data_IF_642457310935
#
_entry.id   IF_642457310935
#
_cell.length_a   1.000
_cell.length_b   1.000
_cell.length_c   1.000
_cell.angle_alpha   90.00
_cell.angle_beta   90.00
_cell.angle_gamma   90.00
#
_symmetry.space_group_name_H-M   'P 1'
#
loop_
_entity.id
_entity.type
_entity.pdbx_description
1 polymer ?
#
# COMPACT_ATOMS: atom_id res chain seq x y z
N UNK A 1 -10.77 59.93 60.88
CA UNK A 1 -9.80 59.64 59.97
C UNK A 1 -10.13 59.29 58.69
N UNK A 2 -9.92 60.33 58.19
CA UNK A 2 -9.38 60.31 56.39
C UNK A 2 -10.87 60.09 55.72
N UNK A 3 -11.39 61.07 55.16
CA UNK A 3 -11.24 61.81 53.91
C UNK A 3 -11.18 60.84 52.64
N UNK A 4 -11.91 61.28 51.63
CA UNK A 4 -12.63 62.04 50.32
C UNK A 4 -13.38 62.07 48.78
N UNK A 5 -14.17 62.89 48.68
CA UNK A 5 -13.98 63.40 47.52
C UNK A 5 -14.96 62.13 46.87
N UNK A 6 -16.46 62.20 45.97
CA UNK A 6 -16.93 63.12 44.94
C UNK A 6 -16.15 62.97 43.87
N UNK A 7 -17.49 62.92 42.71
CA UNK A 7 -17.17 62.82 41.48
C UNK A 7 -18.37 62.39 40.19
N UNK A 8 -19.31 63.14 40.39
CA UNK A 8 -20.49 63.43 38.95
C UNK A 8 -19.65 64.01 38.03
N UNK A 9 -19.62 63.71 36.86
CA UNK A 9 -19.70 64.50 35.60
C UNK A 9 -20.60 63.67 34.56
N UNK A 10 -21.44 64.28 34.45
CA UNK A 10 -22.41 64.27 32.93
C UNK A 10 -21.82 65.27 31.95
N UNK A 11 -21.76 65.40 31.06
CA UNK A 11 -22.40 66.03 30.33
C UNK A 11 -23.68 65.65 29.19
N UNK A 12 -24.77 66.10 29.55
CA UNK A 12 -26.07 66.41 28.45
C UNK A 12 -25.17 67.47 27.37
N UNK A 13 -25.69 66.40 26.07
CA UNK A 13 -26.53 67.35 25.22
C UNK A 13 -27.00 66.88 23.97
N UNK A 14 -28.99 67.06 23.95
CA UNK A 14 -29.29 67.06 22.72
C UNK A 14 -29.59 65.94 21.92
N UNK A 15 -31.03 65.03 22.52
CA UNK A 15 -32.48 64.98 21.39
C UNK A 15 -32.81 66.60 20.78
N UNK A 16 -33.14 66.05 19.60
CA UNK A 16 -35.01 65.31 19.07
C UNK A 16 -34.84 64.68 18.00
N UNK A 17 -35.47 62.99 18.45
CA UNK A 17 -37.17 63.05 17.37
C UNK A 17 -37.32 62.06 16.66
N UNK A 18 -37.97 60.85 16.49
CA UNK A 18 -38.45 60.55 15.66
C UNK A 18 -39.32 58.95 16.45
N UNK A 19 -40.76 59.41 16.94
CA UNK A 19 -41.63 58.28 16.53
C UNK A 19 -41.11 56.48 17.13
N UNK A 20 -41.78 56.00 18.11
CA UNK A 20 -42.87 54.34 18.16
C UNK A 20 -41.89 53.55 18.05
N UNK A 21 -42.08 52.51 19.11
CA UNK A 21 -42.31 52.70 20.34
C UNK A 21 -42.06 51.04 21.12
N UNK A 22 -42.73 51.20 22.27
CA UNK A 22 -42.83 49.97 23.39
C UNK A 22 -41.25 49.32 23.79
N UNK A 23 -40.78 49.82 24.71
CA UNK A 23 -40.43 49.35 26.08
C UNK A 23 -41.76 48.91 26.57
N UNK A 24 -41.30 47.54 27.92
CA UNK A 24 -40.28 47.18 28.25
C UNK A 24 -40.06 46.14 29.61
N UNK A 25 -39.49 46.19 30.11
CA UNK A 25 -38.87 45.87 31.81
C UNK A 25 -39.00 44.37 31.99
N UNK A 26 -37.73 44.49 33.19
CA UNK A 26 -37.89 43.50 34.64
C UNK A 26 -37.17 42.36 34.71
N UNK A 27 -36.35 41.83 34.95
CA UNK A 27 -35.67 41.16 36.07
C UNK A 27 -36.96 40.77 37.03
N UNK A 28 -36.78 39.36 37.34
CA UNK A 28 -36.23 38.81 38.41
C UNK A 28 -36.77 37.36 38.73
N UNK A 29 -36.17 36.39 39.24
CA UNK A 29 -36.04 34.99 39.99
C UNK A 29 -36.58 33.51 39.46
N UNK A 30 -35.42 32.94 39.95
CA UNK A 30 -35.65 31.68 40.63
C UNK A 30 -35.49 30.65 39.62
N UNK A 31 -34.18 30.27 39.51
CA UNK A 31 -34.06 28.40 39.82
C UNK A 31 -35.22 27.32 39.90
N UNK A 32 -34.76 26.66 38.86
CA UNK A 32 -35.05 25.09 38.67
C UNK A 32 -34.45 24.26 37.41
N UNK A 33 -33.26 23.30 37.63
CA UNK A 33 -33.27 22.66 36.71
C UNK A 33 -34.37 21.60 36.17
N UNK A 34 -34.76 21.19 35.19
CA UNK A 34 -35.69 20.35 34.69
C UNK A 34 -35.01 19.10 34.88
N UNK A 35 -35.13 18.22 36.21
CA UNK A 35 -34.83 17.26 36.35
C UNK A 35 -34.61 16.26 34.94
N UNK A 36 -33.20 15.40 35.15
CA UNK A 36 -32.96 13.96 33.89
C UNK A 36 -34.00 13.22 34.29
N UNK A 37 -34.89 12.58 33.86
CA UNK A 37 -36.08 11.45 34.04
C UNK A 37 -35.97 10.76 33.00
N UNK A 38 -36.24 9.33 32.40
CA UNK A 38 -36.41 8.29 31.66
C UNK A 38 -34.98 8.14 30.61
N UNK A 39 -34.86 6.85 31.30
CA UNK A 39 -33.78 5.84 30.57
C UNK A 39 -34.38 5.62 29.48
N UNK A 40 -33.71 5.69 28.32
CA UNK A 40 -33.47 5.00 26.97
C UNK A 40 -32.48 3.64 27.57
N UNK A 41 -33.55 2.33 27.73
CA UNK A 41 -32.67 1.07 27.94
C UNK A 41 -31.76 0.68 26.87
N UNK A 42 -31.29 1.31 25.68
CA UNK A 42 -30.43 1.34 24.70
C UNK A 42 -29.10 1.48 24.22
N UNK A 43 -28.83 2.62 25.27
CA UNK A 43 -27.35 2.61 25.20
C UNK A 43 -25.77 2.11 25.95
N UNK A 44 -26.43 0.56 26.89
CA UNK A 44 -25.88 0.15 27.84
C UNK A 44 -25.29 -1.18 26.89
N UNK A 45 -25.91 -1.74 26.05
CA UNK A 45 -25.47 -2.77 25.44
C UNK A 45 -24.15 -2.81 24.69
N UNK A 46 -23.33 -1.83 24.03
CA UNK A 46 -22.19 -1.36 23.19
C UNK A 46 -20.72 -0.93 23.75
N UNK A 47 -19.64 -1.41 24.54
CA UNK A 47 -18.95 -0.47 25.31
C UNK A 47 -17.59 -1.32 25.03
N UNK A 48 -17.60 -0.72 23.53
CA UNK A 48 -15.89 -1.14 22.84
C UNK A 48 -16.21 -0.22 21.89
N UNK A 49 -16.36 0.89 21.20
CA UNK A 49 -16.04 1.59 19.80
C UNK A 49 -15.41 3.20 20.55
N UNK A 50 -15.26 3.63 21.71
CA UNK A 50 -14.99 4.55 21.82
C UNK A 50 -13.12 4.63 21.87
N UNK A 51 -12.68 3.75 22.04
CA UNK A 51 -11.10 3.32 22.00
C UNK A 51 -10.83 3.38 20.54
N UNK A 52 -11.69 2.97 19.31
CA UNK A 52 -11.31 2.67 18.21
C UNK A 52 -11.27 4.27 17.45
N UNK A 53 -12.14 4.72 17.62
CA UNK A 53 -12.28 6.00 17.07
C UNK A 53 -11.27 7.39 17.61
N UNK A 54 -11.31 7.47 18.97
CA UNK A 54 -10.20 8.04 19.43
C UNK A 54 -8.44 7.51 19.22
N UNK A 55 -8.14 6.53 18.39
CA UNK A 55 -7.23 5.51 18.13
C UNK A 55 -6.98 6.59 16.69
N UNK A 56 -8.21 6.30 16.06
CA UNK A 56 -8.46 6.60 14.46
C UNK A 56 -8.13 8.40 14.53
N UNK A 57 -8.19 8.97 14.96
CA UNK A 57 -8.03 10.53 15.20
C UNK A 57 -6.85 10.55 15.43
N UNK A 58 -5.78 10.12 16.51
CA UNK A 58 -4.46 10.76 17.10
C UNK A 58 -3.74 9.64 15.70
N UNK A 59 -4.11 8.51 14.92
CA UNK A 59 -3.47 8.19 13.73
C UNK A 59 -3.47 9.53 12.60
N UNK A 60 -4.42 10.00 12.75
CA UNK A 60 -4.73 11.04 11.08
C UNK A 60 -4.02 12.19 11.25
N UNK A 61 -4.00 12.48 12.79
CA UNK A 61 -2.57 13.60 12.93
C UNK A 61 -1.49 13.36 13.12
N UNK A 62 -0.77 12.41 13.06
CA UNK A 62 1.04 11.87 12.36
C UNK A 62 0.80 11.16 11.42
N UNK A 63 -0.05 10.91 11.05
CA UNK A 63 -0.30 10.00 9.34
C UNK A 63 -0.21 11.21 8.35
N UNK A 64 -0.75 12.58 8.60
CA UNK A 64 -0.48 13.62 7.90
C UNK A 64 1.08 13.61 7.51
N UNK A 65 1.79 13.56 7.42
CA UNK A 65 3.49 13.76 7.37
C UNK A 65 3.90 13.15 6.44
N UNK A 66 3.31 11.83 5.56
CA UNK A 66 4.41 10.73 4.92
C UNK A 66 3.57 10.44 3.78
N UNK A 67 2.43 11.09 3.74
CA UNK A 67 1.89 10.48 2.08
C UNK A 67 2.98 11.70 1.52
N UNK A 68 3.65 11.12 0.23
CA UNK A 68 4.59 11.94 -0.51
C UNK A 68 3.99 11.95 -1.65
N UNK A 69 2.76 13.70 -1.21
CA UNK A 69 1.78 13.71 -2.11
C UNK A 69 2.82 14.41 -3.52
N UNK A 70 2.95 13.50 -4.01
CA UNK A 70 3.46 13.63 -5.97
C UNK A 70 2.54 14.24 -6.68
N UNK A 71 2.98 15.30 -7.76
CA UNK A 71 2.42 15.63 -8.62
C UNK A 71 1.30 14.57 -9.45
N UNK A 72 0.17 15.36 -9.63
CA UNK A 72 -0.67 14.49 -10.22
C UNK A 72 -0.17 13.51 -11.46
N UNK A 73 0.51 14.41 -12.65
CA UNK A 73 0.91 13.93 -13.65
C UNK A 73 1.68 12.88 -13.63
N UNK A 74 2.79 12.47 -12.26
CA UNK A 74 3.48 11.56 -12.51
C UNK A 74 2.62 10.57 -11.57
N UNK A 75 1.56 10.62 -11.05
CA UNK A 75 0.68 9.53 -10.04
C UNK A 75 0.23 8.93 -11.69
N UNK A 76 -0.82 9.37 -12.27
CA UNK A 76 -1.25 9.07 -13.45
C UNK A 76 -0.57 8.39 -14.54
N UNK A 77 0.86 9.00 -14.81
CA UNK A 77 1.61 7.84 -15.46
C UNK A 77 1.65 6.40 -14.98
N UNK A 78 2.41 6.59 -13.62
CA UNK A 78 2.47 5.51 -13.30
C UNK A 78 1.05 4.50 -13.00
N UNK A 79 0.02 5.49 -12.83
CA UNK A 79 -0.82 4.16 -12.46
C UNK A 79 -1.71 3.58 -13.87
N UNK A 80 -1.12 4.41 -15.26
CA UNK A 80 -1.34 3.85 -16.81
C UNK A 80 -0.17 3.00 -16.94
N UNK A 81 1.04 2.89 -16.53
CA UNK A 81 2.09 1.98 -16.67
C UNK A 81 1.98 0.63 -15.81
N UNK A 82 1.53 0.42 -14.88
CA UNK A 82 1.10 -0.14 -13.78
C UNK A 82 -0.33 -1.04 -14.02
N UNK A 83 -1.00 -0.25 -14.81
CA UNK A 83 -2.39 -0.88 -15.07
C UNK A 83 -2.53 -1.30 -16.59
N UNK A 84 -1.19 -0.82 -17.28
CA UNK A 84 -1.45 -1.50 -18.94
C UNK A 84 -0.19 -3.23 -18.52
N UNK A 85 0.73 -3.14 -17.54
CA UNK A 85 1.26 -4.26 -16.75
C UNK A 85 0.26 -5.17 -16.06
N UNK A 86 -0.84 -4.87 -15.64
CA UNK A 86 -1.71 -5.45 -14.76
C UNK A 86 -2.59 -6.45 -15.86
N UNK A 87 -2.78 -5.64 -17.18
CA UNK A 87 -3.28 -6.45 -18.42
C UNK A 87 -2.55 -7.37 -19.15
N UNK A 88 -1.22 -7.13 -19.25
CA UNK A 88 -0.24 -7.49 -20.17
C UNK A 88 -0.22 -9.00 -19.04
N UNK A 89 -0.20 -8.87 -17.87
CA UNK A 89 0.25 -10.12 -16.94
C UNK A 89 -1.09 -11.14 -16.91
N UNK A 90 -2.82 -10.09 -17.20
CA UNK A 90 -3.60 -11.74 -17.68
C UNK A 90 -3.70 -12.19 -18.38
N UNK A 91 -3.05 -11.36 -19.86
CA UNK A 91 -2.42 -12.35 -21.35
C UNK A 91 -1.38 -13.19 -20.77
N UNK A 92 -0.29 -12.83 -20.17
CA UNK A 92 0.84 -13.83 -20.06
C UNK A 92 0.66 -14.85 -19.18
N UNK A 93 -0.30 -14.96 -17.90
CA UNK A 93 -1.00 -15.86 -17.46
C UNK A 93 -1.82 -16.91 -18.58
N UNK A 94 -2.96 -16.54 -19.05
CA UNK A 94 -3.46 -17.17 -20.30
C UNK A 94 -2.28 -17.74 -20.91
N UNK A 95 -1.51 -17.12 -21.71
CA UNK A 95 -0.52 -17.59 -22.35
C UNK A 95 -0.02 -18.70 -21.75
N UNK A 96 0.92 -19.02 -20.63
CA UNK A 96 1.05 -19.86 -19.71
C UNK A 96 0.67 -20.98 -19.66
N UNK A 97 -0.80 -20.57 -18.90
CA UNK A 97 -1.49 -21.87 -18.33
C UNK A 97 -2.01 -22.50 -20.10
N UNK A 98 -2.37 -22.04 -20.97
CA UNK A 98 -2.46 -22.36 -22.74
C UNK A 98 -0.92 -23.13 -22.68
N UNK A 99 0.03 -23.01 -22.94
CA UNK A 99 1.04 -23.22 -23.04
C UNK A 99 1.40 -24.94 -22.25
N UNK A 100 1.04 -24.85 -20.70
CA UNK A 100 1.39 -25.89 -19.91
C UNK A 100 -0.11 -26.88 -20.48
N UNK A 101 -1.27 -26.42 -20.47
CA UNK A 101 -2.08 -27.46 -20.37
C UNK A 101 -1.99 -28.83 -21.24
N UNK A 102 -1.56 -28.79 -22.63
CA UNK A 102 -1.25 -30.91 -22.98
C UNK A 102 -0.38 -31.23 -22.27
N UNK A 103 0.27 -30.82 -21.52
CA UNK A 103 1.38 -31.75 -20.84
C UNK A 103 0.68 -32.36 -19.37
N UNK A 104 -0.75 -32.45 -18.89
CA UNK A 104 -1.51 -32.40 -17.63
C UNK A 104 -0.57 -32.60 -16.64
N UNK A 105 0.18 -31.72 -16.39
CA UNK A 105 1.46 -31.52 -14.95
C UNK A 105 0.56 -30.37 -14.04
N UNK A 106 -0.47 -31.12 -13.33
CA UNK A 106 -1.73 -30.19 -12.83
C UNK A 106 -0.21 -29.66 -11.59
N UNK A 107 0.83 -29.88 -11.17
CA UNK A 107 1.77 -29.09 -10.37
C UNK A 107 2.15 -28.16 -10.70
N UNK A 108 2.48 -28.66 -12.30
CA UNK A 108 3.57 -27.11 -13.16
C UNK A 108 2.26 -26.13 -13.44
N UNK A 109 1.50 -26.50 -13.65
CA UNK A 109 0.40 -25.40 -14.50
C UNK A 109 0.07 -24.99 -12.98
N UNK A 110 -0.48 -24.99 -11.79
CA UNK A 110 -0.49 -24.60 -10.29
C UNK A 110 0.67 -23.33 -10.17
N UNK A 111 2.17 -24.12 -10.00
CA UNK A 111 3.26 -23.27 -10.02
C UNK A 111 2.83 -21.66 -11.20
N UNK A 112 2.83 -21.86 -12.24
CA UNK A 112 2.28 -21.02 -13.48
C UNK A 112 1.53 -20.08 -12.92
N UNK A 113 0.11 -20.57 -12.74
CA UNK A 113 -0.79 -19.96 -12.02
C UNK A 113 -0.60 -18.70 -10.92
N UNK A 114 0.31 -19.40 -9.59
CA UNK A 114 0.54 -18.62 -8.49
C UNK A 114 1.46 -17.54 -9.14
N UNK A 115 2.30 -18.03 -10.10
CA UNK A 115 2.75 -16.75 -10.75
C UNK A 115 2.00 -15.92 -11.27
N UNK A 116 1.67 -16.13 -12.30
CA UNK A 116 1.22 -14.94 -13.30
C UNK A 116 -0.07 -14.17 -12.34
N UNK A 117 -0.72 -15.09 -11.44
CA UNK A 117 -1.99 -14.83 -10.27
C UNK A 117 -1.05 -13.60 -9.33
N UNK A 118 0.06 -13.62 -9.15
CA UNK A 118 0.78 -12.85 -7.68
C UNK A 118 1.12 -11.45 -8.73
N UNK A 119 1.64 -11.97 -9.99
CA UNK A 119 2.15 -10.45 -11.33
C UNK A 119 0.99 -9.64 -11.18
N UNK A 120 -0.22 -10.22 -11.61
CA UNK A 120 -1.67 -10.02 -12.21
C UNK A 120 -1.70 -8.59 -10.97
N UNK A 121 -2.01 -9.79 -9.93
CA UNK A 121 -2.34 -8.77 -8.94
C UNK A 121 -1.33 -7.38 -8.06
N UNK A 122 -0.38 -7.59 -8.02
CA UNK A 122 0.45 -6.58 -7.76
C UNK A 122 0.55 -5.80 -8.43
N UNK A 123 0.73 -5.50 -10.23
CA UNK A 123 -0.03 -4.46 -11.30
C UNK A 123 -1.01 -3.75 -10.75
N UNK A 124 -1.86 -4.72 -10.90
CA UNK A 124 -3.85 -4.39 -10.68
C UNK A 124 -3.82 -3.15 -9.32
N UNK A 125 -3.28 -4.07 -8.15
CA UNK A 125 -3.12 -3.07 -6.77
C UNK A 125 -2.69 -1.67 -6.97
N UNK A 126 -1.03 -1.86 -7.49
CA UNK A 126 -0.46 -0.56 -7.92
C UNK A 126 -1.08 0.75 -8.66
N UNK A 127 -1.78 0.01 -9.83
CA UNK A 127 -2.60 0.74 -10.55
C UNK A 127 -3.61 1.20 -9.84
N UNK A 128 -4.53 0.72 -9.29
CA UNK A 128 -5.25 1.17 -8.20
C UNK A 128 -4.96 2.20 -7.12
N UNK A 129 -3.96 2.04 -6.38
CA UNK A 129 -2.75 2.58 -5.35
C UNK A 129 -2.82 3.65 -6.03
N UNK A 130 -2.60 4.16 -7.46
CA UNK A 130 -1.91 5.52 -7.78
C UNK A 130 -3.16 5.83 -8.82
N UNK A 131 -3.96 5.43 -9.09
CA UNK A 131 -5.27 5.93 -9.61
C UNK A 131 -6.51 6.25 -8.49
N UNK A 132 -6.39 6.54 -7.71
CA UNK A 132 -7.63 6.40 -6.48
C UNK A 132 -7.04 8.14 -5.78
N UNK A 133 -7.85 8.61 -5.72
CA UNK A 133 -7.57 9.87 -5.09
C UNK A 133 -8.18 10.25 -3.80
N UNK A 134 -9.11 9.25 -3.35
CA UNK A 134 -10.20 8.63 -2.12
C UNK A 134 -9.13 8.80 -1.29
N UNK A 135 -8.48 9.38 -0.04
CA UNK A 135 -7.27 9.19 0.82
C UNK A 135 -8.14 8.16 1.99
N UNK A 136 -8.89 7.72 2.19
CA UNK A 136 -8.95 5.95 3.11
C UNK A 136 -8.83 5.06 2.02
N UNK A 137 -9.08 5.57 0.68
CA UNK A 137 -9.00 4.04 0.15
C UNK A 137 -7.55 3.70 -0.28
N UNK A 138 -7.25 4.92 -1.04
CA UNK A 138 -5.57 5.01 -1.38
C UNK A 138 -4.67 4.52 -0.16
N UNK A 139 -4.81 4.51 1.31
CA UNK A 139 -4.56 4.22 2.63
C UNK A 139 -4.29 2.30 2.95
N UNK A 140 -5.65 2.31 2.44
CA UNK A 140 -5.95 0.17 2.44
C UNK A 140 -5.04 0.12 1.23
N UNK A 141 -5.25 0.58 -0.26
CA UNK A 141 -4.21 0.16 -1.36
C UNK A 141 -3.07 0.32 -1.70
N UNK A 142 -2.40 1.10 -0.48
CA UNK A 142 -0.92 1.17 -0.43
C UNK A 142 -0.66 0.32 0.82
N UNK A 143 -0.80 -0.14 1.66
CA UNK A 143 -1.14 -1.53 2.35
C UNK A 143 -0.76 -2.70 1.63
N UNK A 144 -2.30 -2.82 0.87
CA UNK A 144 -2.10 -4.02 -0.14
C UNK A 144 -0.65 -3.90 -1.35
N UNK A 145 -0.71 -3.21 -1.98
CA UNK A 145 0.40 -2.86 -3.00
C UNK A 145 1.76 -3.37 -2.56
N UNK A 146 2.05 -2.68 -1.02
CA UNK A 146 3.38 -3.07 -0.59
C UNK A 146 3.30 -4.71 0.02
N UNK A 147 2.24 -5.21 0.11
CA UNK A 147 2.19 -6.60 1.01
C UNK A 147 2.33 -7.56 -0.23
N UNK A 148 2.01 -7.34 -1.32
CA UNK A 148 1.91 -7.62 -3.09
C UNK A 148 3.43 -8.04 -3.71
N UNK A 149 4.39 -7.22 -3.16
CA UNK A 149 5.75 -6.86 -3.71
C UNK A 149 6.04 -8.42 -2.83
N UNK A 150 5.56 -8.86 -1.93
CA UNK A 150 6.51 -9.97 -1.25
C UNK A 150 5.75 -11.32 -1.81
N UNK A 151 4.79 -11.37 -2.44
CA UNK A 151 3.83 -12.32 -2.93
C UNK A 151 4.50 -12.41 -3.95
N UNK A 152 4.60 -11.35 -4.90
CA UNK A 152 5.14 -11.29 -6.57
C UNK A 152 6.14 -11.83 -6.18
N UNK A 153 7.01 -12.08 -5.49
CA UNK A 153 8.75 -12.30 -5.44
C UNK A 153 8.79 -13.57 -4.98
N UNK A 154 7.81 -13.83 -3.82
CA UNK A 154 7.61 -15.60 -3.56
C UNK A 154 7.09 -16.57 -5.14
N UNK A 155 6.09 -15.51 -5.90
CA UNK A 155 4.99 -16.21 -6.81
C UNK A 155 6.22 -16.33 -7.99
N UNK A 156 7.53 -15.53 -8.21
CA UNK A 156 7.95 -15.59 -8.78
C UNK A 156 9.19 -16.95 -9.07
N UNK A 157 10.04 -17.58 -7.65
CA UNK A 157 10.28 -18.12 -7.17
C UNK A 157 9.40 -19.80 -7.45
N UNK A 158 8.04 -19.45 -7.34
CA UNK A 158 7.39 -20.65 -7.16
C UNK A 158 7.40 -21.43 -8.86
N UNK A 159 7.45 -20.78 -9.69
CA UNK A 159 7.77 -22.04 -10.51
C UNK A 159 9.08 -22.70 -10.93
N UNK A 160 9.97 -21.39 -10.91
CA UNK A 160 11.41 -22.00 -10.43
C UNK A 160 11.76 -23.18 -10.15
N UNK A 161 11.39 -23.09 -8.69
CA UNK A 161 11.27 -24.18 -7.39
C UNK A 161 10.64 -25.62 -7.96
N UNK A 162 9.92 -25.42 -8.65
CA UNK A 162 8.69 -26.97 -8.59
C UNK A 162 8.43 -26.98 -10.41
N UNK A 163 9.24 -26.22 -11.39
CA UNK A 163 9.33 -26.74 -12.84
C UNK A 163 10.89 -27.35 -13.09
N UNK A 164 12.15 -26.45 -12.77
CA UNK A 164 13.50 -27.02 -12.99
C UNK A 164 13.65 -27.75 -11.85
N UNK A 165 13.36 -27.50 -10.58
CA UNK A 165 14.04 -28.00 -9.47
C UNK A 165 13.21 -29.19 -8.84
N UNK A 166 12.27 -29.82 -9.52
CA UNK A 166 11.15 -30.22 -9.05
C UNK A 166 11.63 -31.27 -7.87
N UNK A 167 12.66 -32.03 -8.71
CA UNK A 167 13.50 -33.20 -7.99
C UNK A 167 14.66 -32.89 -7.47
N UNK A 168 15.09 -31.75 -7.37
CA UNK A 168 16.61 -31.34 -7.33
C UNK A 168 16.30 -29.64 -6.48
N UNK A 169 15.96 -29.85 -5.04
CA UNK A 169 15.69 -29.00 -4.16
C UNK A 169 14.92 -27.89 -3.89
N UNK A 170 13.69 -28.25 -5.35
CA UNK A 170 12.79 -27.02 -4.87
C UNK A 170 12.21 -27.11 -3.74
N UNK A 171 12.03 -27.82 -2.92
CA UNK A 171 11.19 -27.76 -1.59
C UNK A 171 11.74 -26.54 -0.78
N UNK A 172 12.82 -27.00 -0.67
CA UNK A 172 13.53 -25.65 0.32
C UNK A 172 13.93 -24.59 0.13
N UNK A 173 13.98 -24.30 -1.44
CA UNK A 173 13.77 -22.85 -2.18
C UNK A 173 12.24 -22.23 -2.11
N UNK A 174 11.33 -23.22 -2.39
CA UNK A 174 9.92 -22.81 -2.00
C UNK A 174 9.67 -22.40 -0.32
N UNK A 175 9.99 -23.18 0.51
CA UNK A 175 9.77 -23.07 1.52
C UNK A 175 10.30 -21.87 2.22
N UNK A 176 11.61 -21.60 1.71
CA UNK A 176 12.37 -20.51 2.27
C UNK A 176 11.73 -18.92 1.76
N UNK A 177 11.66 -19.04 0.79
CA UNK A 177 10.71 -18.03 0.11
C UNK A 177 9.61 -17.53 0.43
N UNK A 178 8.74 -18.77 0.78
CA UNK A 178 7.27 -18.32 1.09
C UNK A 178 7.50 -17.96 2.86
N UNK A 179 8.47 -18.18 3.94
CA UNK A 179 8.00 -18.03 5.21
C UNK A 179 8.89 -16.86 5.13
N UNK A 180 10.03 -16.55 4.14
CA UNK A 180 10.18 -14.71 4.24
C UNK A 180 9.02 -14.01 3.61
N UNK A 181 8.64 -14.19 2.76
CA UNK A 181 7.42 -13.46 1.97
C UNK A 181 6.48 -13.29 3.35
N UNK A 182 6.03 -14.23 3.87
CA UNK A 182 5.09 -14.18 5.20
C UNK A 182 5.62 -13.20 6.03
N UNK A 183 6.37 -13.65 6.47
CA UNK A 183 7.28 -13.00 7.43
C UNK A 183 6.97 -11.22 6.98
N UNK A 184 7.48 -10.89 5.60
CA UNK A 184 7.52 -9.15 5.42
C UNK A 184 6.16 -8.57 5.27
N UNK A 185 5.15 -9.70 4.83
CA UNK A 185 3.72 -9.64 5.22
C UNK A 185 3.41 -9.33 6.71
N UNK A 186 3.58 -10.05 7.10
CA UNK A 186 3.23 -9.54 9.10
C UNK A 186 4.25 -8.77 9.19
N UNK A 187 4.99 -8.25 9.34
CA UNK A 187 6.74 -7.16 9.34
C UNK A 187 5.18 -5.65 9.13
N UNK A 188 5.00 -5.65 8.14
CA UNK A 188 4.39 -4.52 6.93
C UNK A 188 3.04 -4.31 7.86
N UNK A 189 2.26 -5.53 8.38
CA UNK A 189 0.98 -5.56 8.89
C UNK A 189 0.65 -4.77 10.38
N UNK A 190 2.06 -5.68 11.00
CA UNK A 190 2.14 -5.34 12.94
C UNK A 190 2.86 -4.11 13.09
N UNK A 191 3.72 -3.57 12.26
CA UNK A 191 4.59 -2.15 12.46
C UNK A 191 4.85 -1.45 10.73
N UNK A 192 4.74 -0.37 10.68
CA UNK A 192 4.54 0.74 9.61
C UNK A 192 6.13 1.29 9.82
N UNK A 193 6.89 1.70 10.76
CA UNK A 193 8.12 2.46 11.54
C UNK A 193 8.83 1.39 11.14
N UNK A 194 8.65 -0.01 11.51
CA UNK A 194 10.00 -1.09 11.31
C UNK A 194 9.92 -1.13 9.60
N UNK A 195 8.53 -1.94 9.31
CA UNK A 195 8.76 -2.10 7.70
C UNK A 195 8.95 -0.96 7.00
N UNK A 196 8.99 -0.09 7.07
CA UNK A 196 9.86 1.40 6.46
C UNK A 196 11.60 1.55 6.79
N UNK A 197 11.88 0.86 8.05
CA UNK A 197 13.70 1.08 7.75
C UNK A 197 14.14 -0.40 7.13
N UNK A 198 13.08 -1.54 7.15
CA UNK A 198 13.95 -2.66 6.61
C UNK A 198 13.16 -3.26 5.38
N UNK A 199 12.26 -2.80 5.24
CA UNK A 199 11.14 -3.34 3.59
C UNK A 199 12.77 -3.59 2.39
N UNK A 200 13.19 -2.54 2.09
CA UNK A 200 14.17 -2.29 1.22
C UNK A 200 15.04 -3.88 1.16
N UNK A 201 15.59 -3.93 2.30
CA UNK A 201 16.61 -5.15 2.87
C UNK A 201 15.95 -6.41 2.51
N UNK A 202 14.53 -6.31 2.82
CA UNK A 202 14.12 -7.61 2.99
C UNK A 202 13.63 -8.17 1.73
N UNK A 203 13.19 -7.10 0.86
CA UNK A 203 12.88 -7.11 -0.93
C UNK A 203 13.85 -7.74 -1.50
N UNK A 204 15.40 -6.85 -0.95
CA UNK A 204 16.53 -7.41 -2.17
C UNK A 204 17.17 -8.63 -1.13
N UNK A 205 16.89 -8.64 -0.31
CA UNK A 205 17.44 -10.19 0.66
C UNK A 205 16.59 -11.77 0.25
N UNK A 206 15.30 -11.26 -0.56
CA UNK A 206 14.05 -12.17 -1.01
C UNK A 206 14.78 -12.76 -2.35
N UNK A 207 15.14 -11.08 -3.32
CA UNK A 207 15.08 -11.32 -4.62
C UNK A 207 16.53 -12.04 -4.70
N UNK A 208 17.80 -11.80 -3.67
CA UNK A 208 18.74 -12.67 -4.32
C UNK A 208 19.10 -14.11 -3.98
N UNK A 209 17.67 -14.99 -2.95
CA UNK A 209 17.48 -15.97 -2.43
C UNK A 209 18.45 -17.11 -3.75
N UNK A 210 18.08 -16.88 -4.71
CA UNK A 210 17.74 -17.38 -6.11
C UNK A 210 19.71 -17.34 -6.77
N UNK A 211 20.43 -16.62 -5.78
CA UNK A 211 21.65 -16.95 -6.19
C UNK A 211 22.43 -18.26 -5.11
N UNK A 212 21.74 -18.42 -4.40
CA UNK A 212 21.97 -19.82 -4.06
C UNK A 212 21.86 -20.95 -4.24
N UNK A 213 21.07 -21.11 -5.37
CA UNK A 213 20.50 -21.90 -6.15
C UNK A 213 20.94 -21.93 -7.78
N UNK A 214 21.82 -20.99 -7.88
CA UNK A 214 22.48 -20.11 -9.60
C UNK A 214 22.78 -21.39 -10.13
N UNK A 215 23.79 -22.51 -9.30
CA UNK A 215 24.12 -23.76 -9.89
C UNK A 215 22.74 -24.82 -10.07
N UNK A 216 22.31 -25.57 -9.44
CA UNK A 216 20.79 -26.06 -9.68
C UNK A 216 20.51 -25.53 -10.72
N UNK A 217 20.16 -24.36 -10.51
CA UNK A 217 19.26 -23.58 -11.67
C UNK A 217 19.47 -23.44 -13.13
N UNK A 218 21.00 -23.26 -13.12
CA UNK A 218 21.28 -23.23 -14.33
C UNK A 218 22.03 -24.81 -15.27
N UNK A 219 21.92 -25.61 -14.04
CA UNK A 219 22.01 -27.10 -14.91
C UNK A 219 21.02 -27.37 -15.39
N UNK A 220 19.66 -27.14 -14.82
CA UNK A 220 18.72 -28.06 -14.74
C UNK A 220 17.49 -27.33 -16.29
N UNK A 221 17.69 -25.69 -15.77
CA UNK A 221 16.90 -24.70 -16.70
C UNK A 221 17.87 -24.53 -17.86
N UNK A 222 19.27 -24.24 -18.01
CA UNK A 222 20.18 -24.33 -19.32
C UNK A 222 20.24 -23.01 -18.87
N UNK A 223 21.03 -22.10 -20.00
CA UNK A 223 21.79 -20.81 -19.58
C UNK A 223 20.47 -19.62 -20.55
N UNK A 224 19.86 -19.98 -21.59
CA UNK A 224 19.17 -18.95 -22.02
C UNK A 224 17.89 -18.33 -20.84
N UNK A 225 17.32 -19.25 -19.69
CA UNK A 225 16.40 -18.67 -18.90
C UNK A 225 17.33 -18.32 -17.95
N UNK A 226 17.77 -18.58 -17.47
CA UNK A 226 19.38 -17.82 -16.57
C UNK A 226 19.85 -16.31 -16.65
N UNK A 227 19.94 -16.39 -18.32
CA UNK A 227 20.31 -15.24 -18.61
C UNK A 227 19.45 -13.86 -18.30
N UNK A 228 17.96 -14.09 -18.63
CA UNK A 228 16.76 -13.38 -18.34
C UNK A 228 16.56 -13.15 -16.82
N UNK A 229 16.91 -14.21 -15.81
CA UNK A 229 16.79 -14.35 -14.90
C UNK A 229 17.97 -13.15 -14.00
N UNK A 230 19.11 -13.30 -14.53
CA UNK A 230 19.91 -11.86 -14.48
C UNK A 230 19.86 -11.26 -14.42
N UNK A 231 19.35 -10.55 -15.87
CA UNK A 231 18.81 -9.30 -16.61
C UNK A 231 17.39 -8.66 -15.63
N UNK A 232 16.61 -9.67 -14.98
CA UNK A 232 15.58 -9.05 -14.45
C UNK A 232 16.31 -8.84 -13.16
N UNK A 233 16.93 -9.40 -12.60
CA UNK A 233 17.47 -8.81 -11.19
C UNK A 233 18.25 -8.20 -11.22
N UNK A 234 18.74 -8.20 -12.10
CA UNK A 234 19.91 -6.40 -12.00
C UNK A 234 19.05 -5.21 -12.55
N UNK A 235 17.54 -5.35 -13.29
CA UNK A 235 17.25 -4.33 -13.62
C UNK A 235 16.24 -4.06 -12.41
N UNK A 236 15.27 -5.03 -11.70
CA UNK A 236 14.71 -4.75 -10.27
C UNK A 236 15.62 -3.77 -9.52
N UNK A 237 17.29 -4.44 -9.38
CA UNK A 237 18.38 -3.67 -8.26
C UNK A 237 18.45 -2.50 -8.67
N UNK A 238 18.99 -2.19 -10.12
CA UNK A 238 18.98 -1.44 -10.80
C UNK A 238 17.88 0.04 -10.35
N UNK A 239 16.57 -0.46 -10.74
CA UNK A 239 15.18 0.14 -10.14
C UNK A 239 15.33 1.11 -8.50
N UNK A 240 16.11 0.34 -7.66
CA UNK A 240 15.96 0.60 -6.50
C UNK A 240 16.85 2.27 -6.73
N UNK A 241 17.72 2.63 -7.28
CA UNK A 241 18.08 4.01 -7.66
C UNK A 241 17.14 4.98 -7.47
N UNK A 242 16.30 4.87 -8.92
CA UNK A 242 15.69 5.43 -9.44
C UNK A 242 14.58 5.55 -8.48
N UNK A 243 13.99 4.56 -7.95
CA UNK A 243 12.85 4.62 -6.43
C UNK A 243 13.33 5.48 -5.59
N UNK A 244 15.14 6.20 -5.25
CA UNK A 244 15.41 6.54 -3.91
C UNK A 244 15.74 8.18 -4.73
N UNK A 245 15.63 8.07 -6.05
CA UNK A 245 16.08 9.76 -6.79
C UNK A 245 14.83 10.80 -6.98
N UNK A 246 14.44 11.16 -5.37
CA UNK A 246 13.31 12.18 -5.19
C UNK A 246 13.59 13.51 -5.94
N UNK A 247 14.85 13.53 -6.10
CA UNK A 247 14.80 15.52 -6.95
C UNK A 247 14.88 14.97 -8.83
N UNK A 248 15.03 13.30 -9.42
CA UNK A 248 14.27 13.43 -10.63
C UNK A 248 13.16 13.41 -11.12
N UNK A 249 12.48 14.50 -11.78
CA UNK A 249 11.20 14.36 -11.67
C UNK A 249 10.56 12.80 -13.00
N UNK A 250 9.18 12.35 -12.10
CA UNK A 250 8.99 10.89 -12.93
C UNK A 250 9.62 9.81 -12.49
N UNK A 251 10.64 10.11 -11.32
CA UNK A 251 11.25 9.06 -10.53
C UNK A 251 10.24 7.89 -9.96
N UNK A 252 9.04 8.42 -9.87
CA UNK A 252 8.32 6.96 -9.59
C UNK A 252 7.98 6.17 -10.86
N UNK A 253 7.61 6.81 -12.04
CA UNK A 253 7.47 6.42 -13.37
C UNK A 253 8.06 5.67 -13.41
N UNK A 254 9.80 6.12 -13.83
CA UNK A 254 10.55 5.36 -14.15
C UNK A 254 11.13 4.69 -13.17
N UNK A 255 11.12 3.76 -11.78
CA UNK A 255 10.89 2.98 -10.99
C UNK A 255 10.19 1.86 -11.79
N UNK A 256 8.48 2.62 -11.79
CA UNK A 256 7.88 1.14 -12.16
C UNK A 256 7.98 0.69 -13.58
N UNK A 257 8.74 1.59 -14.43
CA UNK A 257 9.18 1.12 -15.67
C UNK A 257 10.11 -0.36 -15.42
N UNK A 258 11.42 -0.13 -15.01
CA UNK A 258 11.74 -0.81 -14.69
C UNK A 258 11.17 -2.03 -13.60
N UNK A 259 10.49 -2.21 -12.85
CA UNK A 259 9.48 -3.20 -12.36
C UNK A 259 9.29 -3.83 -13.32
N UNK A 260 8.37 -3.06 -14.08
CA UNK A 260 7.57 -4.26 -15.35
C UNK A 260 8.50 -4.77 -16.44
N UNK A 261 9.54 -4.56 -16.61
CA UNK A 261 10.95 -4.35 -17.52
C UNK A 261 11.27 -6.17 -16.47
N UNK A 262 11.70 -5.67 -15.51
CA UNK A 262 12.61 -6.95 -14.87
C UNK A 262 11.27 -8.20 -14.80
N UNK A 263 9.98 -7.94 -14.50
CA UNK A 263 9.21 -8.88 -14.74
C UNK A 263 8.86 -9.12 -15.97
N UNK A 264 8.82 -8.53 -17.15
CA UNK A 264 9.20 -8.85 -18.54
C UNK A 264 10.34 -10.51 -18.75
N UNK A 265 11.64 -10.21 -18.15
CA UNK A 265 12.30 -10.62 -18.19
C UNK A 265 12.51 -12.18 -17.42
N UNK A 266 11.92 -12.01 -16.45
CA UNK A 266 11.60 -13.41 -15.14
C UNK A 266 10.35 -14.00 -16.17
N UNK A 267 9.17 -13.29 -16.70
CA UNK A 267 8.51 -14.26 -17.84
C UNK A 267 9.13 -14.38 -18.74
N UNK A 268 9.85 -14.04 -19.04
CA UNK A 268 10.75 -14.45 -20.57
C UNK A 268 11.41 -15.83 -20.32
N UNK A 269 12.21 -15.41 -18.58
CA UNK A 269 12.86 -16.72 -18.28
C UNK A 269 11.79 -18.06 -18.15
N UNK A 270 10.63 -17.62 -17.51
CA UNK A 270 9.82 -19.31 -17.60
C UNK A 270 9.15 -19.27 -18.38
N UNK A 271 8.78 -18.57 -19.55
CA UNK A 271 8.43 -19.16 -20.76
C UNK A 271 9.18 -20.51 -21.59
N UNK A 272 10.81 -19.75 -20.97
CA UNK A 272 11.90 -20.85 -21.74
C UNK A 272 11.86 -21.82 -21.09
N UNK A 273 11.19 -22.08 -19.40
CA UNK A 273 11.42 -23.55 -19.18
C UNK A 273 9.92 -24.30 -19.76
N UNK A 274 9.11 -24.20 -20.49
CA UNK A 274 8.00 -24.59 -21.33
C UNK A 274 8.94 -25.08 -22.37
N UNK A 275 9.39 -25.85 -22.77
CA UNK A 275 9.85 -26.50 -24.25
C UNK A 275 8.72 -26.16 -25.68
N UNK A 276 9.49 -25.85 -26.58
CA UNK A 276 8.83 -25.60 -27.83
C UNK A 276 7.40 -26.33 -28.10
#
# INVERSE_FOLDING_TARGET
MSTSRIGCRSPSTAWPSSSSAGAPWLCARHCKKPERGSSSPLRELLPVVPHFVEAENRIEHRASIWVQVRPLREEVASATIQGGAAAASALGLAYLVARAWPRQDALGVTALVVYGASLFVAFLTSALYHGVQNERVRTVLRQIDHCTIFVLIAGTYTPLALLPLRHHDGVPLLASIWVLAICGIVVRLASESLYRRIAIVLYLAMGWVGLGWSVPLHEMAGTVPCLWMIAGGLTYTGGLLFYRWHRLPFSNSIWHLCVVAGSACFFLAITRLLPI
#
